data_IF_704302752090
#
_entry.id   IF_704302752090
#
_cell.length_a   1.000
_cell.length_b   1.000
_cell.length_c   1.000
_cell.angle_alpha   90.00
_cell.angle_beta   90.00
_cell.angle_gamma   90.00
#
_symmetry.space_group_name_H-M   'P 1'
#
loop_
_entity.id
_entity.type
_entity.pdbx_description
1 polymer ?
#
# COMPACT_ATOMS: atom_id res chain seq x y z
N UNK A 1 27.39 19.58 0.31
CA UNK A 1 28.93 20.24 0.41
C UNK A 1 29.38 21.40 0.70
N UNK A 2 28.34 22.48 -0.02
CA UNK A 2 28.89 24.27 -0.27
C UNK A 2 29.10 24.38 1.03
N UNK A 3 27.93 24.56 1.88
CA UNK A 3 27.72 24.93 3.42
C UNK A 3 28.98 24.21 4.44
N UNK A 4 29.26 23.21 4.32
CA UNK A 4 30.31 22.90 4.69
C UNK A 4 31.37 23.44 5.01
N UNK A 5 31.55 24.06 3.24
CA UNK A 5 32.92 24.64 2.82
C UNK A 5 33.00 25.78 3.16
N UNK A 6 31.69 26.47 3.30
CA UNK A 6 31.60 27.99 3.89
C UNK A 6 32.38 28.14 5.38
N UNK A 7 31.24 26.91 6.01
CA UNK A 7 31.67 27.05 7.57
C UNK A 7 33.13 26.63 7.85
N UNK A 8 33.91 25.70 6.70
CA UNK A 8 35.52 25.28 7.03
C UNK A 8 36.51 27.46 6.53
N UNK A 9 35.84 27.53 5.85
CA UNK A 9 36.32 28.80 5.09
C UNK A 9 36.58 30.27 6.26
N UNK A 10 35.56 30.18 6.97
CA UNK A 10 35.10 30.87 8.30
C UNK A 10 36.04 30.64 9.25
N UNK A 11 35.72 28.83 9.58
CA UNK A 11 36.72 28.86 10.86
C UNK A 11 38.59 28.76 10.69
N UNK A 12 39.24 28.98 8.68
CA UNK A 12 40.46 29.05 8.81
C UNK A 12 40.49 30.76 8.34
N UNK A 13 39.70 31.25 8.11
CA UNK A 13 39.92 32.58 7.90
C UNK A 13 40.00 33.28 9.14
N UNK A 14 39.34 33.05 10.47
CA UNK A 14 39.52 33.27 11.58
C UNK A 14 41.18 33.10 12.34
N UNK A 15 41.72 31.77 11.58
CA UNK A 15 43.38 31.59 11.96
C UNK A 15 44.40 32.41 11.95
N UNK A 16 44.06 32.81 10.45
CA UNK A 16 45.33 33.78 10.15
C UNK A 16 45.21 35.03 10.42
N UNK A 17 44.29 35.82 11.04
CA UNK A 17 44.11 37.35 11.78
C UNK A 17 45.09 37.25 13.21
N UNK A 18 45.19 36.33 14.00
CA UNK A 18 45.87 36.18 14.79
C UNK A 18 47.96 35.67 15.03
N UNK A 19 48.38 35.26 13.72
CA UNK A 19 49.06 35.03 13.70
C UNK A 19 50.45 36.15 13.14
N UNK A 20 49.63 36.84 12.37
CA UNK A 20 50.56 38.30 11.91
C UNK A 20 50.44 39.54 12.60
N UNK A 21 50.99 39.83 14.11
CA UNK A 21 51.77 40.42 14.86
C UNK A 21 52.69 40.81 14.62
N UNK A 22 53.75 41.80 14.53
CA UNK A 22 54.78 41.73 14.75
C UNK A 22 54.99 42.14 15.84
N UNK A 23 55.93 41.29 16.55
CA UNK A 23 56.31 41.22 18.38
C UNK A 23 57.03 42.55 18.68
N UNK A 24 56.47 43.71 18.82
CA UNK A 24 57.25 44.66 19.34
C UNK A 24 57.84 44.86 20.99
N UNK A 25 58.78 44.89 21.30
CA UNK A 25 58.97 45.00 22.76
C UNK A 25 59.04 45.50 23.38
N UNK A 26 57.74 45.60 24.18
CA UNK A 26 57.24 46.11 25.54
C UNK A 26 55.74 45.80 25.99
N UNK A 27 55.38 44.85 26.75
CA UNK A 27 54.07 45.10 27.45
C UNK A 27 54.51 43.67 28.57
N UNK A 28 55.37 44.05 29.69
CA UNK A 28 55.33 43.02 30.53
C UNK A 28 54.42 43.15 31.52
N UNK A 29 52.96 43.70 31.24
CA UNK A 29 51.75 44.07 32.23
C UNK A 29 50.24 43.82 31.87
N UNK A 30 50.80 42.23 30.85
CA UNK A 30 49.30 41.47 30.42
C UNK A 30 49.92 39.82 30.99
N UNK A 31 50.62 39.42 31.72
CA UNK A 31 50.31 38.11 32.20
C UNK A 31 48.80 38.39 33.30
N UNK A 32 47.64 38.66 32.65
CA UNK A 32 46.43 38.26 33.53
C UNK A 32 46.63 36.59 32.65
N UNK A 33 47.51 35.65 33.32
CA UNK A 33 46.34 33.82 33.95
C UNK A 33 46.27 33.31 32.35
N UNK A 34 47.55 33.25 31.65
CA UNK A 34 47.34 32.15 30.15
C UNK A 34 46.66 30.95 30.71
N UNK A 35 46.71 30.48 32.18
CA UNK A 35 46.24 29.78 32.44
C UNK A 35 44.55 29.39 31.98
N UNK A 36 43.78 30.29 32.57
CA UNK A 36 42.42 31.11 32.32
C UNK A 36 42.31 31.48 30.48
N UNK A 37 42.85 32.07 30.52
CA UNK A 37 42.42 32.09 29.10
C UNK A 37 42.74 31.03 28.04
N UNK A 38 43.67 30.09 28.17
CA UNK A 38 43.73 28.62 27.82
C UNK A 38 42.34 27.72 28.12
N UNK A 39 42.03 27.79 29.83
CA UNK A 39 40.81 27.34 29.87
C UNK A 39 39.75 27.66 29.19
N UNK A 40 39.31 29.07 29.39
CA UNK A 40 38.23 29.38 28.34
C UNK A 40 38.47 29.24 27.22
N UNK A 41 39.66 29.14 26.26
CA UNK A 41 39.95 28.98 24.84
C UNK A 41 39.37 27.51 24.92
N UNK A 42 39.65 26.48 25.50
CA UNK A 42 38.84 25.23 25.62
C UNK A 42 37.46 24.84 25.57
N UNK A 43 37.05 25.64 26.79
CA UNK A 43 35.41 25.68 26.91
C UNK A 43 35.04 26.31 25.95
N UNK A 44 35.46 27.45 25.09
CA UNK A 44 35.10 27.69 24.02
C UNK A 44 35.15 26.90 22.59
N UNK A 45 36.22 26.05 22.55
CA UNK A 45 36.41 25.31 21.73
C UNK A 45 35.72 24.02 21.59
N UNK A 46 35.60 23.77 22.81
CA UNK A 46 34.59 22.54 23.40
C UNK A 46 33.32 22.68 23.20
N UNK A 47 32.35 24.11 23.39
CA UNK A 47 31.03 24.62 23.46
C UNK A 47 30.75 24.52 21.41
N UNK A 48 31.77 25.08 20.79
CA UNK A 48 31.90 25.10 19.31
C UNK A 48 32.01 23.69 18.55
N UNK A 49 32.64 23.18 19.24
CA UNK A 49 32.71 21.04 18.76
C UNK A 49 31.42 20.57 18.83
N UNK A 50 30.55 21.25 20.09
CA UNK A 50 29.17 20.58 20.98
C UNK A 50 28.54 21.44 19.53
N UNK A 51 28.28 22.57 19.60
CA UNK A 51 27.54 23.15 18.58
C UNK A 51 27.64 22.27 16.90
N UNK A 52 29.08 22.29 16.82
CA UNK A 52 29.02 21.99 15.19
C UNK A 52 28.58 20.11 15.12
N UNK A 53 28.77 19.44 16.37
CA UNK A 53 28.15 17.95 16.52
C UNK A 53 27.23 17.65 16.69
N UNK A 54 26.04 18.66 17.11
CA UNK A 54 24.77 19.02 17.57
C UNK A 54 23.75 19.25 16.11
N UNK A 55 24.71 20.41 15.37
CA UNK A 55 24.56 20.41 14.30
C UNK A 55 24.75 19.82 13.16
N UNK A 56 25.11 18.67 13.10
CA UNK A 56 25.42 17.38 12.07
C UNK A 56 24.37 16.19 12.50
N UNK A 57 24.37 16.67 13.81
CA UNK A 57 23.24 14.92 14.48
C UNK A 57 22.02 16.04 13.80
N UNK A 58 21.29 16.59 13.96
CA UNK A 58 19.77 17.70 13.78
C UNK A 58 20.02 17.48 12.23
N UNK A 59 21.03 17.65 11.29
CA UNK A 59 21.12 17.86 9.90
C UNK A 59 20.47 16.15 8.97
N UNK A 60 21.32 15.18 10.12
CA UNK A 60 21.39 13.70 9.82
C UNK A 60 19.79 13.56 10.02
N UNK A 61 19.36 13.64 11.37
CA UNK A 61 17.83 13.58 11.95
C UNK A 61 16.72 14.06 10.47
N UNK A 62 16.97 15.37 10.48
CA UNK A 62 16.24 16.14 10.04
C UNK A 62 16.47 15.69 8.46
N UNK A 63 17.11 15.22 7.52
CA UNK A 63 17.55 14.13 6.57
C UNK A 63 16.67 12.71 6.37
N UNK A 64 16.94 12.22 7.92
CA UNK A 64 16.33 10.89 7.57
C UNK A 64 14.60 11.34 8.09
N UNK A 65 14.28 12.03 8.68
CA UNK A 65 12.65 12.97 8.55
C UNK A 65 12.69 12.86 7.04
N UNK A 66 12.69 13.47 6.62
CA UNK A 66 12.44 13.76 4.94
C UNK A 66 12.53 12.58 4.26
N UNK A 67 13.30 11.66 4.28
CA UNK A 67 13.61 10.42 3.56
C UNK A 67 13.07 9.64 3.62
N UNK A 68 12.62 9.58 5.06
CA UNK A 68 11.39 8.21 5.51
C UNK A 68 10.22 9.01 6.20
N UNK A 69 10.11 9.97 6.25
CA UNK A 69 8.41 10.29 6.72
C UNK A 69 7.92 11.45 5.36
N UNK A 70 8.63 12.12 4.66
CA UNK A 70 7.65 13.25 4.64
C UNK A 70 7.47 12.92 2.41
N UNK A 71 8.89 12.31 2.31
CA UNK A 71 8.61 11.91 0.82
C UNK A 71 7.73 10.59 0.45
N UNK A 72 7.58 9.72 1.50
CA UNK A 72 6.55 8.46 1.19
C UNK A 72 5.39 9.43 1.56
N UNK A 73 5.17 10.39 2.32
CA UNK A 73 3.89 10.58 2.47
C UNK A 73 3.52 11.63 1.26
N UNK A 74 4.68 12.15 0.40
CA UNK A 74 4.45 13.35 -0.62
C UNK A 74 4.20 12.28 -1.71
N UNK A 75 4.92 11.41 -2.15
CA UNK A 75 4.09 10.25 -2.94
C UNK A 75 3.26 9.09 -3.23
N UNK A 76 2.37 9.21 -2.19
CA UNK A 76 1.60 9.04 -1.50
C UNK A 76 0.17 9.43 -1.60
N UNK A 77 0.54 10.61 -1.45
CA UNK A 77 -0.78 12.34 -1.44
C UNK A 77 -0.70 12.42 -3.29
N UNK A 78 0.87 12.58 -3.71
CA UNK A 78 0.55 12.76 -5.68
C UNK A 78 -0.18 11.45 -6.32
N UNK A 79 1.17 10.60 -5.87
CA UNK A 79 -0.27 9.16 -6.32
C UNK A 79 -1.31 9.12 -6.12
N UNK A 80 -2.63 9.22 -5.34
CA UNK A 80 -3.81 9.38 -4.79
C UNK A 80 -4.58 10.82 -5.68
N UNK A 81 -3.69 11.52 -6.34
CA UNK A 81 -4.40 12.36 -6.95
C UNK A 81 -4.37 12.36 -8.18
N UNK A 82 -2.99 11.28 -8.85
CA UNK A 82 -3.24 11.25 -10.04
C UNK A 82 -3.79 9.79 -10.72
N UNK A 83 -4.30 8.72 -9.40
CA UNK A 83 -4.57 7.63 -9.78
C UNK A 83 -6.10 7.00 -9.96
N UNK A 84 -7.00 8.44 -10.24
CA UNK A 84 -7.95 8.31 -10.68
C UNK A 84 -7.76 8.56 -12.19
N UNK A 85 -7.14 8.75 -13.09
CA UNK A 85 -6.78 9.01 -14.49
C UNK A 85 -6.92 7.82 -15.04
N UNK A 86 -7.63 8.24 -16.64
CA UNK A 86 -7.31 6.77 -17.41
C UNK A 86 -6.03 6.42 -17.37
N UNK A 87 -5.02 6.68 -16.96
CA UNK A 87 -3.77 6.06 -17.17
C UNK A 87 -4.12 4.68 -16.22
N UNK A 88 -4.59 4.98 -14.68
CA UNK A 88 -4.24 3.87 -13.74
C UNK A 88 -6.09 2.98 -13.80
N UNK A 89 -6.80 3.55 -14.21
CA UNK A 89 -8.47 3.14 -14.44
C UNK A 89 -8.70 3.28 -15.79
N UNK A 90 -9.29 1.89 -16.12
CA UNK A 90 -9.99 1.87 -17.68
C UNK A 90 -11.62 2.58 -17.51
N UNK A 91 -11.26 4.12 -19.24
CA UNK A 91 -12.47 4.28 -19.20
C UNK A 91 -14.00 4.14 -18.72
N UNK A 92 -13.65 2.75 -19.13
CA UNK A 92 -14.80 1.70 -18.94
C UNK A 92 -15.65 2.12 -17.73
N UNK A 93 -14.98 1.94 -16.45
CA UNK A 93 -15.66 1.79 -14.97
C UNK A 93 -15.99 3.20 -14.74
N UNK A 94 -15.74 4.80 -15.30
CA UNK A 94 -16.33 5.95 -15.24
C UNK A 94 -17.83 5.75 -16.36
N UNK A 95 -17.48 5.04 -17.26
CA UNK A 95 -18.84 5.12 -18.27
C UNK A 95 -19.95 4.46 -18.31
N UNK A 96 -19.98 2.98 -17.12
CA UNK A 96 -20.64 2.16 -17.00
C UNK A 96 -21.01 1.77 -15.64
N UNK A 97 -22.04 1.27 -15.16
CA UNK A 97 -22.15 0.87 -13.91
C UNK A 97 -21.83 -0.72 -13.62
N UNK A 98 -20.74 -0.77 -13.23
CA UNK A 98 -20.90 -3.02 -13.16
C UNK A 98 -21.32 -3.26 -11.47
N UNK A 99 -21.09 -4.59 -11.94
CA UNK A 99 -21.45 -5.44 -10.78
C UNK A 99 -20.19 -6.29 -10.66
N UNK A 100 -19.37 -5.97 -9.28
CA UNK A 100 -17.92 -6.95 -9.33
C UNK A 100 -18.65 -8.19 -7.85
N UNK A 101 -18.20 -9.67 -8.18
CA UNK A 101 -17.39 -10.17 -7.35
C UNK A 101 -16.62 -9.96 -6.87
N UNK A 102 -16.13 -9.96 -5.67
CA UNK A 102 -15.14 -10.64 -4.97
C UNK A 102 -14.96 -11.86 -4.65
N UNK A 103 -14.15 -12.82 -4.81
CA UNK A 103 -14.30 -14.24 -4.59
C UNK A 103 -12.94 -14.32 -3.45
N UNK A 104 -12.90 -14.63 -2.61
CA UNK A 104 -12.26 -14.93 -1.55
C UNK A 104 -12.06 -16.41 -0.57
N UNK A 105 -11.28 -16.70 -0.03
CA UNK A 105 -11.11 -17.88 1.21
C UNK A 105 -11.90 -17.99 1.98
N UNK A 106 -12.01 -16.66 2.92
CA UNK A 106 -11.61 -17.03 4.02
C UNK A 106 -12.43 -15.18 4.82
N UNK A 107 -13.51 -15.13 5.90
CA UNK A 107 -13.74 -14.04 6.70
C UNK A 107 -12.62 -13.13 6.98
N UNK A 108 -12.17 -11.89 6.56
CA UNK A 108 -11.21 -11.24 7.19
C UNK A 108 -10.33 -10.70 5.74
N UNK A 109 -10.21 -11.66 4.90
CA UNK A 109 -10.09 -11.50 3.54
C UNK A 109 -10.00 -10.22 2.95
N UNK A 110 -11.62 -9.57 2.95
CA UNK A 110 -11.59 -9.09 2.24
C UNK A 110 -11.65 -7.33 2.36
N UNK A 111 -11.12 -7.77 4.02
CA UNK A 111 -10.42 -6.62 4.23
C UNK A 111 -8.99 -5.82 4.82
N UNK A 112 -8.43 -7.23 4.90
CA UNK A 112 -6.71 -7.18 5.05
C UNK A 112 -6.39 -7.26 3.81
N UNK A 113 -6.63 -7.63 2.62
CA UNK A 113 -5.93 -7.85 1.06
C UNK A 113 -6.91 -6.53 0.33
N UNK A 114 -8.28 -6.56 0.32
CA UNK A 114 -9.14 -6.14 -1.27
C UNK A 114 -9.75 -4.60 -0.54
N UNK A 115 -9.03 -4.35 0.46
CA UNK A 115 -9.24 -2.59 1.25
C UNK A 115 -9.71 -1.55 0.03
N UNK A 116 -8.65 -1.17 -0.80
CA UNK A 116 -8.95 -0.60 -1.69
C UNK A 116 -9.28 -0.76 -2.93
N UNK A 117 -9.20 -2.21 -3.09
CA UNK A 117 -10.17 -2.57 -4.47
C UNK A 117 -11.46 -2.52 -4.29
N UNK A 118 -12.03 -2.62 -3.01
CA UNK A 118 -13.76 -2.77 -2.42
C UNK A 118 -13.77 -0.93 -2.10
N UNK A 119 -13.27 -0.41 -1.58
CA UNK A 119 -13.82 1.21 -1.36
C UNK A 119 -13.32 1.94 -2.41
N UNK A 120 -12.09 2.22 -3.22
CA UNK A 120 -12.36 2.76 -4.47
C UNK A 120 -12.77 2.50 -5.42
N UNK A 121 -13.45 1.28 -5.99
CA UNK A 121 -14.17 1.00 -7.24
C UNK A 121 -15.85 1.46 -6.41
N UNK A 122 -16.12 1.30 -5.32
CA UNK A 122 -17.47 1.58 -4.89
C UNK A 122 -17.53 3.00 -5.11
N UNK A 123 -16.81 3.51 -4.44
CA UNK A 123 -17.21 5.14 -4.26
C UNK A 123 -16.84 6.73 -5.46
N UNK A 124 -15.51 6.11 -6.05
CA UNK A 124 -15.27 6.38 -7.05
C UNK A 124 -15.77 6.01 -8.40
N UNK A 125 -16.39 4.53 -8.75
CA UNK A 125 -17.16 4.49 -9.99
C UNK A 125 -18.38 3.83 -9.86
N UNK A 126 -19.11 3.89 -8.41
CA UNK A 126 -20.02 3.27 -8.69
C UNK A 126 -20.27 1.55 -8.77
N UNK A 127 -19.22 1.09 -8.45
CA UNK A 127 -19.53 0.10 -8.67
C UNK A 127 -20.31 -0.86 -7.72
N UNK A 128 -21.23 -1.70 -7.76
CA UNK A 128 -22.17 -2.57 -7.04
C UNK A 128 -21.16 -3.36 -6.92
N UNK A 129 -21.13 -3.76 -5.37
CA UNK A 129 -20.13 -5.20 -4.68
C UNK A 129 -20.75 -6.23 -3.93
N UNK A 130 -20.33 -7.18 -4.86
CA UNK A 130 -20.55 -8.42 -4.18
C UNK A 130 -19.70 -9.52 -3.45
N UNK A 131 -19.27 -10.11 -2.36
CA UNK A 131 -17.95 -10.94 -1.55
C UNK A 131 -18.80 -12.62 -2.01
N UNK A 132 -18.28 -13.29 -2.01
CA UNK A 132 -18.11 -14.66 -2.23
C UNK A 132 -17.58 -15.18 -0.89
N UNK A 133 -17.42 -15.82 0.11
CA UNK A 133 -16.38 -16.33 0.52
C UNK A 133 -16.87 -17.67 0.99
N UNK A 134 -15.47 -18.83 0.31
CA UNK A 134 -15.36 -20.07 0.74
C UNK A 134 -15.67 -20.76 1.80
N UNK A 135 -14.96 -20.70 2.83
CA UNK A 135 -15.46 -21.42 4.00
C UNK A 135 -15.35 -19.84 4.75
N UNK A 136 -16.40 -20.80 6.43
CA UNK A 136 -16.36 -19.59 7.33
C UNK A 136 -14.94 -19.45 8.41
N UNK A 137 -13.74 -20.20 7.70
CA UNK A 137 -12.84 -19.68 8.38
C UNK A 137 -12.73 -20.72 9.85
N UNK A 138 -13.31 -21.92 9.55
CA UNK A 138 -13.82 -22.94 10.88
C UNK A 138 -12.62 -23.75 11.50
N UNK A 139 -11.18 -23.65 10.95
CA UNK A 139 -10.00 -24.33 11.24
C UNK A 139 -10.05 -24.06 12.53
N UNK A 140 -10.49 -23.66 13.70
CA UNK A 140 -10.56 -23.23 15.31
C UNK A 140 -11.82 -23.45 15.78
N UNK A 141 -12.64 -23.83 15.06
CA UNK A 141 -14.05 -24.27 15.18
C UNK A 141 -15.08 -23.02 15.86
N UNK A 142 -14.43 -21.51 15.29
CA UNK A 142 -15.37 -20.48 15.27
C UNK A 142 -16.34 -20.03 13.98
N UNK A 143 -16.31 -21.14 13.05
CA UNK A 143 -16.37 -20.50 11.63
C UNK A 143 -18.44 -19.78 11.96
N UNK A 144 -19.22 -20.53 12.86
CA UNK A 144 -20.25 -19.65 12.83
C UNK A 144 -20.12 -17.90 13.69
N UNK A 145 -19.22 -17.84 14.04
CA UNK A 145 -19.36 -16.15 15.03
C UNK A 145 -18.58 -15.54 13.46
N UNK A 146 -17.45 -16.03 12.86
CA UNK A 146 -16.92 -14.66 11.23
C UNK A 146 -17.80 -15.39 10.56
N UNK A 147 -18.51 -16.00 10.27
CA UNK A 147 -19.92 -15.80 9.29
C UNK A 147 -20.44 -14.54 9.99
N UNK A 148 -20.93 -14.45 11.29
CA UNK A 148 -21.66 -13.36 11.41
C UNK A 148 -20.61 -11.88 11.64
N UNK A 149 -19.32 -11.93 12.10
CA UNK A 149 -18.64 -10.91 11.88
C UNK A 149 -18.26 -10.44 10.46
N UNK A 150 -18.15 -11.49 9.25
CA UNK A 150 -18.33 -11.04 8.26
C UNK A 150 -18.99 -10.05 7.72
N UNK A 151 -20.54 -10.22 8.24
CA UNK A 151 -21.94 -9.66 7.57
C UNK A 151 -21.81 -7.84 8.41
N UNK A 152 -20.92 -8.10 9.63
CA UNK A 152 -21.18 -6.98 10.43
C UNK A 152 -20.07 -6.06 9.43
N UNK A 153 -18.41 -6.55 9.03
CA UNK A 153 -17.84 -6.21 7.53
C UNK A 153 -18.78 -5.50 6.88
N UNK A 154 -19.17 -7.12 5.93
CA UNK A 154 -19.93 -6.21 4.66
C UNK A 154 -20.45 -5.08 5.14
N UNK A 155 -21.49 -5.04 6.13
CA UNK A 155 -22.15 -3.79 6.34
C UNK A 155 -21.14 -2.57 6.58
N UNK A 156 -20.12 -2.26 7.31
CA UNK A 156 -19.02 -1.66 7.21
C UNK A 156 -18.82 -1.25 5.80
N UNK A 157 -18.41 -2.09 4.89
CA UNK A 157 -17.90 -1.55 3.50
C UNK A 157 -19.33 -1.46 2.65
N UNK A 158 -20.47 -1.07 3.13
CA UNK A 158 -21.54 -1.12 2.33
C UNK A 158 -22.09 -1.99 1.56
N UNK A 159 -21.71 -3.28 1.62
CA UNK A 159 -21.92 -4.38 0.89
C UNK A 159 -23.57 -4.95 1.89
N UNK A 160 -24.25 -5.40 0.68
CA UNK A 160 -25.98 -5.83 1.19
C UNK A 160 -26.07 -7.16 1.74
N UNK A 161 -26.44 -7.29 2.77
CA UNK A 161 -26.30 -8.89 3.08
C UNK A 161 -26.85 -10.30 2.05
N UNK A 162 -27.71 -9.64 0.75
CA UNK A 162 -27.52 -10.44 0.06
C UNK A 162 -26.58 -10.65 -0.87
N UNK A 163 -25.66 -9.69 -0.83
CA UNK A 163 -24.27 -9.68 -1.65
C UNK A 163 -23.04 -10.09 -1.02
N UNK A 164 -23.59 -10.59 0.27
CA UNK A 164 -22.33 -10.63 1.10
C UNK A 164 -22.67 -12.46 1.50
N UNK A 165 -22.02 -13.64 1.46
CA UNK A 165 -22.42 -14.74 1.61
C UNK A 165 -20.67 -15.28 1.92
N UNK A 166 -20.73 -16.26 3.08
CA UNK A 166 -19.54 -17.10 3.45
C UNK A 166 -21.01 -18.68 3.55
N UNK A 167 -19.56 -19.82 2.44
CA UNK A 167 -19.93 -20.66 2.20
C UNK A 167 -19.73 -21.95 3.72
N UNK A 168 -20.79 -22.51 3.87
CA UNK A 168 -19.79 -23.78 4.82
C UNK A 168 -19.91 -25.13 4.37
N UNK A 169 -19.13 -25.35 3.22
CA UNK A 169 -19.15 -26.74 2.27
C UNK A 169 -18.20 -27.61 3.14
N UNK A 170 -18.67 -28.66 3.45
CA UNK A 170 -18.26 -30.30 4.49
C UNK A 170 -17.15 -29.97 3.53
N UNK A 171 -16.63 -29.92 2.53
CA UNK A 171 -15.43 -30.18 1.19
C UNK A 171 -14.85 -29.56 1.08
N UNK A 172 -14.81 -28.20 1.46
CA UNK A 172 -14.17 -27.06 1.23
C UNK A 172 -14.24 -26.31 2.84
N UNK A 173 -13.76 -26.47 3.67
CA UNK A 173 -13.16 -26.21 4.90
C UNK A 173 -11.99 -26.19 5.52
N UNK A 174 -11.55 -24.69 5.89
CA UNK A 174 -10.51 -24.11 5.99
C UNK A 174 -9.84 -24.87 6.94
N UNK A 175 -8.63 -25.16 6.28
CA UNK A 175 -7.17 -26.34 6.57
C UNK A 175 -5.84 -25.57 5.80
N UNK A 176 -5.00 -25.09 6.10
CA UNK A 176 -3.96 -24.69 5.25
C UNK A 176 -3.29 -25.38 4.90
N UNK A 177 -3.22 -27.02 5.23
CA UNK A 177 -2.63 -27.52 4.53
C UNK A 177 -3.57 -28.48 3.08
N UNK A 178 -4.54 -28.33 3.31
CA UNK A 178 -5.65 -29.21 1.93
C UNK A 178 -5.45 -27.66 1.17
N UNK A 179 -5.74 -28.89 -0.44
CA UNK A 179 -5.89 -28.18 -1.76
C UNK A 179 -7.55 -28.63 -1.82
N UNK A 180 -7.93 -27.05 -1.98
CA UNK A 180 -9.16 -27.24 -2.55
C UNK A 180 -9.86 -27.39 -3.96
N UNK A 181 -10.27 -28.94 -4.44
CA UNK A 181 -10.77 -28.89 -5.81
C UNK A 181 -11.26 -28.01 -6.87
N UNK A 182 -10.84 -27.22 -7.71
CA UNK A 182 -11.48 -26.22 -8.64
C UNK A 182 -12.91 -27.12 -8.77
N UNK A 183 -13.00 -28.13 -9.26
CA UNK A 183 -14.41 -28.84 -9.59
C UNK A 183 -15.49 -28.37 -8.67
N UNK A 184 -15.12 -28.49 -7.61
CA UNK A 184 -16.39 -27.67 -5.95
C UNK A 184 -16.58 -26.89 -6.14
N UNK A 185 -15.32 -25.87 -6.54
CA UNK A 185 -15.20 -23.80 -6.39
C UNK A 185 -15.99 -23.27 -7.74
N UNK A 186 -15.42 -23.99 -8.67
CA UNK A 186 -15.67 -23.32 -10.29
C UNK A 186 -17.43 -23.58 -10.21
N UNK A 187 -18.03 -24.39 -10.12
CA UNK A 187 -19.80 -24.50 -9.80
C UNK A 187 -20.52 -22.79 -8.69
N UNK A 188 -19.76 -23.15 -7.87
CA UNK A 188 -20.34 -22.32 -7.08
C UNK A 188 -19.99 -20.52 -6.88
N UNK A 189 -18.90 -20.59 -7.76
CA UNK A 189 -18.68 -19.25 -8.40
C UNK A 189 -19.49 -18.84 -9.51
N UNK A 190 -19.44 -19.92 -10.52
CA UNK A 190 -20.38 -19.82 -11.40
C UNK A 190 -22.24 -19.30 -11.48
N UNK A 191 -22.74 -20.06 -10.07
CA UNK A 191 -23.99 -19.82 -9.77
C UNK A 191 -24.13 -18.33 -9.31
N UNK A 192 -23.31 -17.89 -8.30
CA UNK A 192 -23.35 -16.53 -7.73
C UNK A 192 -22.89 -15.69 -8.55
N UNK A 193 -22.09 -15.61 -9.40
CA UNK A 193 -21.86 -15.16 -10.70
C UNK A 193 -23.37 -14.96 -11.55
N UNK A 194 -24.07 -16.00 -12.21
CA UNK A 194 -25.63 -16.34 -12.55
C UNK A 194 -26.48 -14.89 -11.94
N UNK A 195 -26.81 -15.39 -10.40
CA UNK A 195 -27.42 -14.55 -9.44
C UNK A 195 -27.73 -13.56 -9.41
N UNK A 196 -26.06 -12.87 -9.30
CA UNK A 196 -26.15 -11.59 -9.17
C UNK A 196 -26.03 -10.72 -10.37
N UNK A 197 -25.69 -11.74 -11.66
CA UNK A 197 -25.23 -10.90 -12.95
C UNK A 197 -24.11 -10.39 -13.46
N UNK A 198 -23.17 -10.49 -12.41
CA UNK A 198 -21.86 -10.66 -12.58
C UNK A 198 -21.17 -9.56 -13.76
N UNK A 199 -20.84 -8.75 -13.91
CA UNK A 199 -20.02 -8.05 -15.13
C UNK A 199 -18.27 -8.04 -14.61
N UNK A 200 -17.77 -8.26 -13.23
CA UNK A 200 -16.68 -7.88 -13.31
C UNK A 200 -15.94 -9.28 -12.03
N UNK A 201 -15.23 -9.93 -12.13
CA UNK A 201 -14.71 -11.22 -11.52
C UNK A 201 -13.29 -10.60 -10.63
N UNK A 202 -13.13 -10.63 -9.12
CA UNK A 202 -11.75 -10.14 -8.80
C UNK A 202 -11.60 -10.98 -7.72
N UNK A 203 -10.23 -11.33 -7.51
CA UNK A 203 -9.75 -12.77 -6.35
C UNK A 203 -8.50 -12.67 -6.56
N UNK A 204 -7.60 -13.74 -5.57
CA UNK A 204 -6.30 -13.84 -5.76
C UNK A 204 -5.45 -13.79 -6.91
N UNK A 205 -4.00 -14.15 -6.73
CA UNK A 205 -3.30 -14.13 -8.04
C UNK A 205 -2.64 -15.72 -7.81
N UNK A 206 -1.93 -16.36 -8.41
CA UNK A 206 -1.69 -17.65 -8.30
C UNK A 206 -0.54 -17.73 -6.64
N UNK A 207 -0.29 -17.00 -5.89
CA UNK A 207 0.98 -16.61 -5.25
C UNK A 207 -0.25 -16.30 -3.49
N UNK A 208 -1.53 -16.12 -3.78
CA UNK A 208 -2.31 -15.61 -2.57
C UNK A 208 -1.87 -15.15 -1.49
N UNK A 209 -1.25 -14.19 -1.94
CA UNK A 209 -0.51 -13.55 -1.12
C UNK A 209 0.71 -13.71 -0.12
N UNK A 210 0.81 -14.69 0.34
CA UNK A 210 1.55 -14.86 1.18
C UNK A 210 1.83 -16.73 1.09
N UNK A 211 1.31 -17.35 -0.19
CA UNK A 211 1.24 -18.87 -0.22
C UNK A 211 -0.01 -19.28 0.22
N UNK A 212 -0.62 -19.22 0.86
CA UNK A 212 -1.78 -19.63 1.71
C UNK A 212 -2.82 -20.61 0.75
N UNK A 213 -2.71 -21.78 0.99
CA UNK A 213 -3.19 -22.96 -0.06
C UNK A 213 -4.53 -22.89 -0.52
N UNK A 214 -5.77 -22.18 0.73
CA UNK A 214 -7.09 -22.04 0.08
C UNK A 214 -6.73 -20.96 -0.74
N UNK A 215 -6.09 -19.81 -0.34
CA UNK A 215 -6.52 -18.40 -1.65
C UNK A 215 -5.46 -19.10 -2.74
N UNK A 216 -4.67 -19.89 -3.08
CA UNK A 216 -4.01 -20.80 -4.20
C UNK A 216 -5.44 -21.13 -5.16
N UNK A 217 -5.87 -21.82 -4.43
CA UNK A 217 -6.51 -23.00 -4.40
C UNK A 217 -8.22 -22.01 -5.80
N UNK A 218 -9.05 -20.79 -4.55
CA UNK A 218 -9.67 -19.91 -5.26
C UNK A 218 -8.77 -19.38 -6.85
N UNK A 219 -7.78 -18.55 -6.42
CA UNK A 219 -7.32 -18.10 -7.65
C UNK A 219 -6.98 -19.03 -8.71
N UNK A 220 -6.92 -20.05 -8.60
CA UNK A 220 -6.46 -21.56 -9.77
C UNK A 220 -7.80 -21.51 -10.23
N UNK A 221 -9.11 -22.01 -9.40
CA UNK A 221 -10.48 -22.05 -10.00
C UNK A 221 -11.05 -20.61 -10.54
N UNK A 222 -10.93 -19.64 -10.10
CA UNK A 222 -11.26 -18.52 -11.02
C UNK A 222 -10.33 -18.36 -11.82
N UNK A 223 -9.26 -18.24 -12.27
CA UNK A 223 -7.87 -18.46 -13.01
C UNK A 223 -8.94 -20.11 -14.37
N UNK A 224 -9.18 -20.73 -13.62
CA UNK A 224 -9.51 -21.97 -15.04
C UNK A 224 -11.33 -21.45 -15.27
N UNK A 225 -11.97 -21.23 -14.61
CA UNK A 225 -13.05 -20.39 -14.91
C UNK A 225 -13.29 -19.65 -15.76
N UNK A 226 -12.38 -18.87 -15.96
CA UNK A 226 -11.72 -17.35 -16.80
C UNK A 226 -11.41 -18.15 -18.40
N UNK A 227 -10.59 -19.01 -18.19
CA UNK A 227 -10.65 -19.58 -19.16
C UNK A 227 -10.92 -20.47 -20.05
N UNK A 228 -11.81 -21.21 -19.38
CA UNK A 228 -12.36 -22.46 -19.52
C UNK A 228 -14.21 -22.00 -20.26
N UNK A 229 -14.42 -20.99 -19.67
CA UNK A 229 -15.90 -20.63 -19.83
C UNK A 229 -16.25 -19.66 -20.73
N UNK A 230 -16.91 -19.75 -21.96
CA UNK A 230 -17.12 -18.78 -22.91
C UNK A 230 -18.13 -17.78 -22.41
N UNK A 231 -18.32 -17.82 -20.96
CA UNK A 231 -19.20 -17.13 -20.13
C UNK A 231 -18.98 -15.60 -20.40
N UNK A 232 -20.11 -15.03 -21.56
CA UNK A 232 -20.41 -13.62 -22.15
C UNK A 232 -20.23 -12.61 -21.38
N UNK A 233 -20.65 -13.21 -20.14
CA UNK A 233 -21.51 -12.47 -18.62
C UNK A 233 -20.07 -11.42 -18.43
N UNK A 234 -19.08 -12.09 -17.90
CA UNK A 234 -18.04 -11.39 -17.40
C UNK A 234 -17.07 -10.99 -18.18
N UNK A 235 -17.11 -9.78 -18.09
CA UNK A 235 -17.03 -8.54 -18.90
C UNK A 235 -15.05 -8.23 -18.82
N UNK A 236 -14.60 -8.41 -17.55
CA UNK A 236 -13.38 -8.02 -17.33
C UNK A 236 -13.22 -9.12 -16.11
N UNK A 237 -12.19 -9.42 -16.11
CA UNK A 237 -11.49 -10.21 -14.79
C UNK A 237 -9.85 -9.34 -13.98
N UNK A 238 -10.07 -9.81 -12.91
CA UNK A 238 -8.81 -9.30 -12.20
C UNK A 238 -8.19 -10.33 -11.17
N UNK A 239 -6.85 -10.09 -11.02
CA UNK A 239 -6.32 -10.55 -9.62
C UNK A 239 -5.31 -9.89 -8.77
N UNK A 240 -5.26 -9.70 -7.41
CA UNK A 240 -4.62 -9.26 -6.26
C UNK A 240 -3.13 -9.62 -6.59
N UNK A 241 -2.12 -8.77 -7.18
CA UNK A 241 -1.00 -9.29 -6.99
C UNK A 241 -0.23 -9.45 -5.96
N UNK A 242 0.32 -10.81 -5.54
CA UNK A 242 1.19 -11.14 -4.72
C UNK A 242 2.53 -10.31 -4.55
N UNK A 243 3.13 -9.86 -3.75
CA UNK A 243 4.42 -8.95 -3.31
C UNK A 243 5.30 -9.76 -2.22
N UNK A 244 6.67 -9.18 -2.19
CA UNK A 244 7.67 -10.24 -1.66
C UNK A 244 7.36 -9.69 -0.01
N UNK A 245 7.55 -10.15 1.03
CA UNK A 245 7.12 -10.46 2.43
C UNK A 245 7.73 -8.69 2.83
N UNK A 246 9.09 -8.27 2.08
CA UNK A 246 9.39 -6.72 2.77
C UNK A 246 8.53 -5.68 1.83
N UNK A 247 8.14 -5.98 0.93
CA UNK A 247 6.95 -5.05 -0.29
C UNK A 247 5.86 -4.82 0.70
N UNK A 248 5.40 -6.31 1.57
CA UNK A 248 4.05 -6.28 1.89
C UNK A 248 3.94 -5.65 2.90
N UNK A 249 5.20 -5.30 3.71
CA UNK A 249 4.77 -5.11 5.08
C UNK A 249 5.87 -3.39 5.12
N UNK A 250 5.75 -2.92 4.01
CA UNK A 250 7.00 -1.84 3.74
C UNK A 250 5.88 -0.13 3.98
N UNK A 251 4.54 -1.09 3.96
CA UNK A 251 3.57 0.09 4.82
C UNK A 251 3.75 1.88 3.40
N UNK A 252 3.58 2.70 3.83
CA UNK A 252 3.87 3.96 2.83
C UNK A 252 5.12 3.81 2.21
N UNK A 253 5.99 3.18 2.80
CA UNK A 253 7.37 3.37 1.92
C UNK A 253 7.41 2.26 0.43
N UNK A 254 6.37 1.88 0.20
CA UNK A 254 6.30 0.97 -0.98
C UNK A 254 6.00 2.01 -1.86
N UNK A 255 5.57 3.48 -1.60
CA UNK A 255 4.96 4.30 -2.72
C UNK A 255 6.27 4.44 -3.55
N UNK A 256 7.35 4.83 -2.83
CA UNK A 256 8.94 4.65 -3.89
C UNK A 256 8.64 3.26 -4.59
N UNK A 257 8.54 2.23 -4.78
CA UNK A 257 9.00 1.14 -5.90
C UNK A 257 7.59 1.45 -6.15
N UNK A 258 6.19 1.83 -6.47
CA UNK A 258 5.27 1.81 -7.08
C UNK A 258 5.47 3.31 -7.66
N UNK A 259 5.53 4.18 -7.03
CA UNK A 259 6.21 5.69 -8.11
C UNK A 259 7.35 5.14 -9.39
N UNK A 260 8.16 4.42 -9.14
CA UNK A 260 9.40 4.30 -10.10
C UNK A 260 8.87 3.10 -10.85
N UNK A 261 7.46 1.90 -10.30
CA UNK A 261 7.01 1.10 -11.33
C UNK A 261 6.14 1.58 -12.36
N UNK A 262 5.57 2.69 -12.31
CA UNK A 262 4.84 3.91 -12.75
C UNK A 262 5.06 4.49 -13.48
N UNK A 263 6.34 5.23 -13.19
CA UNK A 263 6.70 6.50 -14.10
C UNK A 263 6.16 6.44 -15.26
N UNK A 264 5.81 5.56 -16.06
CA UNK A 264 5.18 5.98 -17.67
C UNK A 264 3.69 6.28 -16.99
N UNK A 265 3.19 5.55 -16.55
CA UNK A 265 1.27 6.33 -16.40
C UNK A 265 1.32 7.39 -15.69
N UNK A 266 2.38 7.74 -14.85
CA UNK A 266 1.94 8.97 -14.16
C UNK A 266 2.55 10.46 -14.96
N UNK A 267 3.53 9.98 -16.10
CA UNK A 267 4.19 10.85 -17.31
C UNK A 267 2.42 10.96 -17.94
N UNK A 268 1.71 10.21 -18.37
CA UNK A 268 0.82 9.94 -19.23
C UNK A 268 -0.33 10.74 -18.57
N UNK A 269 -0.88 10.76 -17.67
CA UNK A 269 -2.13 11.54 -16.54
C UNK A 269 -1.72 12.94 -16.14
N UNK A 270 0.20 13.14 -16.19
CA UNK A 270 0.14 14.57 -16.23
C UNK A 270 0.32 15.05 -17.55
N UNK A 271 0.12 14.09 -19.09
CA UNK A 271 0.13 15.15 -19.80
C UNK A 271 -1.48 15.34 -20.03
N UNK A 272 -2.20 14.46 -19.57
CA UNK A 272 -3.62 14.13 -19.60
C UNK A 272 -4.67 15.13 -19.30
N UNK A 273 -4.04 16.34 -18.51
CA UNK A 273 -4.29 17.33 -18.42
C UNK A 273 -4.61 18.62 -19.42
N UNK A 274 -3.09 18.73 -20.20
CA UNK A 274 -3.38 19.69 -21.01
C UNK A 274 -4.00 18.98 -22.74
N UNK A 275 -3.65 17.07 -22.98
CA UNK A 275 -3.86 16.95 -24.10
C UNK A 275 -4.86 15.82 -23.90
N UNK A 276 -6.09 15.53 -24.67
CA UNK A 276 -7.07 14.36 -24.56
C UNK A 276 -6.14 13.20 -24.17
N UNK A 277 -6.49 12.32 -23.32
CA UNK A 277 -6.07 10.90 -23.03
C UNK A 277 -5.79 10.05 -24.27
N UNK A 278 -6.87 9.51 -25.09
CA UNK A 278 -7.17 9.60 -26.58
C UNK A 278 -5.63 9.64 -27.28
N UNK A 279 -5.58 10.53 -27.27
CA UNK A 279 -4.01 10.86 -28.37
C UNK A 279 -2.80 11.06 -27.33
N UNK A 280 -3.10 10.25 -26.54
CA UNK A 280 -1.42 10.16 -25.42
C UNK A 280 -0.79 8.59 -25.88
N UNK A 281 -2.06 8.07 -25.26
CA UNK A 281 -2.02 6.27 -25.24
C UNK A 281 -3.45 5.77 -25.26
N UNK A 282 -3.18 4.55 -25.89
CA UNK A 282 -4.65 3.61 -25.27
C UNK A 282 -4.41 3.03 -24.18
N UNK A 283 -6.29 3.13 -23.77
CA UNK A 283 -6.56 2.33 -22.26
C UNK A 283 -5.46 1.33 -22.15
N UNK A 284 -5.05 1.37 -20.97
CA UNK A 284 -4.42 0.08 -20.46
C UNK A 284 -4.52 -0.72 -19.30
N UNK A 285 -5.37 -2.03 -20.35
CA UNK A 285 -6.59 -2.48 -19.49
C UNK A 285 -5.64 -3.74 -18.62
N UNK A 286 -4.30 -3.64 -18.31
CA UNK A 286 -3.51 -5.45 -18.36
C UNK A 286 -3.13 -4.97 -16.58
N UNK A 287 -3.57 -3.75 -15.52
CA UNK A 287 -3.01 -3.72 -14.63
C UNK A 287 -3.77 -2.02 -13.86
N UNK A 288 -4.61 -2.32 -12.81
CA UNK A 288 -5.63 -1.14 -12.42
C UNK A 288 -4.77 -1.30 -10.50
N UNK A 289 -4.28 0.34 -10.76
CA UNK A 289 -3.96 0.39 -9.42
C UNK A 289 -4.61 1.31 -8.28
N UNK A 290 -5.29 0.53 -7.58
CA UNK A 290 -6.40 1.61 -6.50
C UNK A 290 -5.16 1.98 -5.25
N UNK A 291 -5.90 3.05 -5.06
CA UNK A 291 -4.98 3.71 -3.72
C UNK A 291 -5.82 4.00 -2.76
N UNK A 292 -6.72 3.74 -1.51
CA UNK A 292 -7.19 4.05 -0.54
C UNK A 292 -6.85 5.59 -0.11
N UNK A 293 -7.85 6.22 0.21
CA UNK A 293 -7.55 7.70 0.61
C UNK A 293 -7.49 7.40 1.94
N UNK A 294 -6.72 8.64 3.00
CA UNK A 294 -6.85 8.12 4.70
C UNK A 294 -8.29 7.86 5.21
N UNK A 295 -9.56 8.89 4.79
CA UNK A 295 -10.71 8.34 5.33
C UNK A 295 -11.42 6.48 4.97
N UNK A 296 -10.80 6.11 4.06
CA UNK A 296 -10.88 5.25 3.38
C UNK A 296 -10.22 3.82 3.73
N UNK A 297 -9.13 4.31 4.35
CA UNK A 297 -8.04 3.15 5.30
C UNK A 297 -8.77 3.13 6.35
N UNK A 298 -9.53 4.17 7.18
CA UNK A 298 -10.16 4.50 8.29
C UNK A 298 -11.33 3.66 8.21
N UNK A 299 -12.27 3.79 7.33
CA UNK A 299 -13.42 2.64 6.93
C UNK A 299 -13.13 1.34 7.01
N UNK A 300 -11.45 0.85 5.94
CA UNK A 300 -11.72 -0.70 5.87
C UNK A 300 -11.02 -0.78 7.76
N UNK A 301 -10.60 -0.13 8.13
CA UNK A 301 -9.77 -0.72 9.89
C UNK A 301 -11.11 -0.56 10.43
N UNK A 302 -12.17 0.12 10.45
CA UNK A 302 -13.46 -0.16 11.06
C UNK A 302 -14.02 -1.06 10.79
N UNK A 303 -14.17 -1.75 9.79
CA UNK A 303 -14.48 -2.92 8.94
C UNK A 303 -13.79 -4.32 9.38
N UNK A 304 -12.19 -4.06 9.29
CA UNK A 304 -11.80 -5.71 10.07
C UNK A 304 -12.23 -5.45 11.70
N UNK A 305 -12.58 -4.33 12.00
CA UNK A 305 -13.08 -4.11 13.49
C UNK A 305 -14.06 -4.65 14.19
N UNK A 306 -15.00 -5.64 12.37
CA UNK A 306 -15.85 -6.54 12.87
C UNK A 306 -15.93 -7.68 13.51
N UNK A 307 -14.32 -8.06 12.81
CA UNK A 307 -13.77 -9.68 12.96
C UNK A 307 -13.35 -10.06 14.19
N UNK A 308 -13.62 -9.53 15.32
CA UNK A 308 -13.26 -9.25 17.05
C UNK A 308 -12.73 -10.75 17.25
N UNK A 309 -13.10 -11.95 16.51
CA UNK A 309 -12.75 -13.37 16.66
C UNK A 309 -11.34 -13.56 16.20
N UNK A 310 -10.93 -12.54 15.12
CA UNK A 310 -9.85 -12.54 14.10
C UNK A 310 -8.83 -12.16 14.90
N UNK A 311 -8.79 -10.71 15.73
CA UNK A 311 -7.96 -9.85 15.90
C UNK A 311 -6.78 -10.56 17.28
N UNK A 312 -5.91 -10.61 16.61
CA UNK A 312 -4.35 -10.90 16.92
C UNK A 312 -2.87 -9.94 16.94
N UNK A 313 -2.07 -9.72 17.71
CA UNK A 313 -1.12 -9.15 17.64
C UNK A 313 -0.51 -8.80 15.71
N UNK A 314 -0.56 -9.92 15.05
CA UNK A 314 0.07 -9.85 13.84
C UNK A 314 -0.65 -9.06 13.09
N UNK A 315 -1.99 -9.50 12.99
CA UNK A 315 -2.84 -8.32 12.43
C UNK A 315 -3.24 -7.16 12.53
N UNK A 316 -2.88 -6.78 14.09
CA UNK A 316 -3.07 -5.12 14.47
C UNK A 316 -1.46 -4.74 13.40
N UNK A 317 0.03 -5.77 13.64
CA UNK A 317 0.70 -5.11 12.94
C UNK A 317 0.90 -5.07 11.05
N UNK A 318 -0.37 -6.28 10.76
CA UNK A 318 -0.60 -5.93 9.46
C UNK A 318 -1.62 -5.02 8.93
N UNK A 319 -2.14 -4.16 9.65
CA UNK A 319 -3.31 -2.83 9.38
C UNK A 319 -2.15 -1.98 9.44
N UNK A 320 -1.42 -1.94 9.75
CA UNK A 320 -0.66 -0.32 10.12
C UNK A 320 0.89 -0.80 8.97
N UNK A 321 1.37 -1.77 8.72
CA UNK A 321 2.28 -1.89 7.98
C UNK A 321 2.32 -2.52 6.70
N UNK A 322 0.83 -3.18 6.38
CA UNK A 322 0.90 -3.84 5.16
C UNK A 322 0.45 -2.74 4.17
N UNK A 323 1.34 -2.63 3.10
CA UNK A 323 0.53 -1.90 1.30
C UNK A 323 -0.77 -2.34 1.24
N UNK A 324 -1.09 -3.27 1.02
CA UNK A 324 -2.30 -3.90 0.96
C UNK A 324 -3.56 -3.02 1.50
N UNK A 325 -3.42 -2.22 2.74
CA UNK A 325 -4.15 -1.42 3.52
C UNK A 325 -4.33 0.30 2.58
N UNK A 326 -3.37 0.23 1.73
CA UNK A 326 -3.41 1.62 0.96
C UNK A 326 -3.50 1.81 -0.43
N UNK A 327 -3.24 0.29 -0.88
CA UNK A 327 -2.95 0.16 -2.60
C UNK A 327 -3.41 -0.91 -2.81
N UNK A 328 -3.69 -1.54 -3.96
CA UNK A 328 -3.96 -2.72 -4.54
C UNK A 328 -3.17 -2.90 -6.19
N UNK A 329 -2.50 -3.44 -6.65
CA UNK A 329 -2.24 -3.42 -8.32
C UNK A 329 -3.48 -4.73 -8.63
N UNK A 330 -4.33 -4.59 -9.07
CA UNK A 330 -4.85 -5.64 -10.17
C UNK A 330 -4.50 -6.06 -11.24
N UNK A 331 -3.63 -7.11 -11.76
CA UNK A 331 -3.83 -7.44 -13.06
C UNK A 331 -4.63 -8.17 -13.50
N UNK A 332 -5.04 -7.65 -14.85
CA UNK A 332 -5.79 -8.18 -15.54
C UNK A 332 -6.00 -9.80 -15.78
N UNK A 333 -6.96 -10.41 -15.76
CA UNK A 333 -6.45 -12.29 -16.19
C UNK A 333 -6.97 -12.08 -17.62
N UNK A 334 -5.85 -12.60 -18.44
CA UNK A 334 -6.40 -12.97 -19.70
C UNK A 334 -7.29 -14.12 -20.15
N UNK A 335 -8.25 -14.19 -20.81
CA UNK A 335 -9.04 -15.14 -21.60
C UNK A 335 -8.25 -15.86 -22.86
N UNK A 336 -6.84 -15.12 -23.27
CA UNK A 336 -6.71 -15.91 -24.23
C UNK A 336 -4.96 -16.29 -23.90
N UNK A 337 -4.17 -16.61 -22.92
CA UNK A 337 -3.21 -16.84 -22.64
C UNK A 337 -2.57 -17.99 -21.81
N UNK A 338 -2.68 -19.02 -22.61
CA UNK A 338 -2.13 -20.68 -22.00
C UNK A 338 -0.97 -20.09 -21.62
#
# INVERSE_FOLDING_TARGET
>A
MNILRECLKKFWYNEQKYCNHPLDKTDEVLLLDTSVYKRIYRLSNNRSFIRLYHCICMHKLLFIMIVFVCIPIILYMFLLILSNSQAFIPIQFQQNHYRLLLVVAHPDDECLFFSPTLRVLQKQYHVNLSLLVFSRGNHIGLGHIRAMELYDSCKALNISKEHCISLDLPNIQDNPNVWWSEKQLIPMINEYINKWSIDILVSFDNKGISGHINHRAVAFAVRTLIKTNNNTIIKMSYELKSVSILRKYSSLFDFYLIFISFIPRFLRSLLSYVIPFNLISSPDLSCILLINTPNDYMISRNAFASHKSQYSWDRYIYLIASRYMFVNELIYINKNFS
#
